data_IF_251143021024
#
_entry.id   IF_251143021024
#
_cell.length_a   1.000
_cell.length_b   1.000
_cell.length_c   1.000
_cell.angle_alpha   90.00
_cell.angle_beta   90.00
_cell.angle_gamma   90.00
#
_symmetry.space_group_name_H-M   'P 1'
#
loop_
_entity.id
_entity.type
_entity.pdbx_description
1 polymer ?
#
# COMPACT_ATOMS: atom_id res chain seq x y z
N UNK A 1 12.87 12.67 17.29
CA UNK A 1 12.15 12.72 16.27
C UNK A 1 12.60 13.38 15.18
N UNK A 2 12.11 12.05 13.84
CA UNK A 2 13.29 12.18 13.07
C UNK A 2 12.78 13.70 12.29
N UNK A 3 14.08 13.93 11.46
CA UNK A 3 13.57 15.01 10.41
C UNK A 3 13.35 14.55 9.21
N UNK A 4 12.61 15.87 8.43
CA UNK A 4 12.42 15.70 7.28
C UNK A 4 13.06 15.62 6.04
N UNK A 5 13.59 15.21 5.14
CA UNK A 5 14.32 15.43 3.74
C UNK A 5 13.35 15.18 2.95
N UNK A 6 13.00 16.78 1.81
CA UNK A 6 12.46 16.36 0.59
C UNK A 6 13.41 16.41 -0.38
N UNK A 7 13.46 15.24 -1.27
CA UNK A 7 14.92 14.69 -2.39
C UNK A 7 13.78 15.44 -3.36
N UNK A 8 12.89 16.03 -3.63
CA UNK A 8 12.60 17.04 -5.01
C UNK A 8 13.25 18.50 -4.62
N UNK A 9 13.54 18.45 -3.40
CA UNK A 9 14.41 19.99 -3.53
C UNK A 9 15.66 20.15 -3.69
N UNK A 10 15.98 21.59 -3.60
CA UNK A 10 17.65 21.47 -4.33
C UNK A 10 18.58 21.46 -3.18
N UNK A 11 19.64 20.76 -4.00
CA UNK A 11 20.75 19.73 -3.08
C UNK A 11 20.94 21.19 -1.61
N UNK A 12 21.20 22.26 -2.47
CA UNK A 12 21.71 23.57 -1.90
C UNK A 12 21.11 24.11 -0.86
N UNK A 13 19.76 24.25 -1.14
CA UNK A 13 18.74 24.61 -0.12
C UNK A 13 18.60 23.23 0.80
N UNK A 14 18.82 22.50 0.60
CA UNK A 14 18.15 20.82 1.95
C UNK A 14 19.65 20.68 2.67
N UNK A 15 20.71 21.10 2.14
CA UNK A 15 22.13 21.44 2.65
C UNK A 15 22.22 22.44 3.77
N UNK A 16 21.66 23.55 3.26
CA UNK A 16 21.79 24.98 4.11
C UNK A 16 20.89 24.99 5.70
N UNK A 17 19.58 24.15 4.72
CA UNK A 17 18.75 24.24 6.02
C UNK A 17 19.26 22.87 7.05
N UNK A 18 20.39 22.21 6.78
CA UNK A 18 20.57 21.12 7.10
C UNK A 18 22.39 20.56 6.77
N UNK A 19 23.00 21.27 7.80
CA UNK A 19 24.34 21.31 7.19
C UNK A 19 25.23 19.60 7.55
N UNK A 20 24.53 18.67 8.15
CA UNK A 20 25.33 17.42 8.35
C UNK A 20 24.31 16.70 7.05
N UNK A 21 23.49 17.10 6.04
CA UNK A 21 23.13 16.53 4.75
C UNK A 21 24.77 16.36 3.68
N UNK A 22 25.69 17.67 3.79
CA UNK A 22 26.68 17.15 2.80
C UNK A 22 27.46 16.52 3.10
N UNK A 23 27.69 16.51 4.06
CA UNK A 23 28.92 14.97 4.30
C UNK A 23 27.98 13.72 3.91
N UNK A 24 26.93 13.85 4.48
CA UNK A 24 25.63 12.39 4.35
C UNK A 24 25.44 11.94 2.53
N UNK A 25 25.44 13.08 1.78
CA UNK A 25 25.83 13.41 0.54
C UNK A 25 26.90 13.10 -0.36
N UNK A 26 28.32 13.63 0.14
CA UNK A 26 29.61 13.26 0.32
C UNK A 26 29.86 12.06 0.24
N UNK A 27 29.32 11.41 1.57
CA UNK A 27 29.86 9.42 1.87
C UNK A 27 28.76 8.76 0.50
N UNK A 28 27.87 9.51 -0.06
CA UNK A 28 27.12 8.48 -1.38
C UNK A 28 28.12 9.02 -2.41
N UNK A 29 29.34 9.45 -2.16
CA UNK A 29 29.83 9.33 -3.74
C UNK A 29 29.62 11.24 -4.52
N UNK A 30 28.86 12.05 -3.80
CA UNK A 30 28.54 13.32 -4.29
C UNK A 30 29.76 14.26 -4.11
N UNK A 31 30.88 14.11 -4.76
CA UNK A 31 32.04 14.26 -4.21
C UNK A 31 32.30 16.15 -4.74
N UNK A 32 31.65 16.63 -5.60
CA UNK A 32 31.09 17.92 -6.20
C UNK A 32 30.25 18.79 -5.09
N UNK A 33 29.63 18.44 -4.45
CA UNK A 33 29.12 19.01 -2.99
C UNK A 33 30.58 19.45 -2.05
N UNK A 34 31.18 19.47 -2.05
CA UNK A 34 32.11 19.71 -1.43
C UNK A 34 32.78 21.30 -2.35
N UNK A 35 32.49 21.61 -3.61
CA UNK A 35 33.68 22.27 -4.05
C UNK A 35 32.49 23.33 -4.05
N UNK A 36 33.23 24.56 -3.81
CA UNK A 36 32.49 26.01 -3.28
C UNK A 36 31.60 26.46 -4.34
N UNK A 37 32.28 26.55 -5.70
CA UNK A 37 31.66 26.94 -7.17
C UNK A 37 30.22 25.95 -7.65
N UNK A 38 30.60 24.14 -7.24
CA UNK A 38 29.56 23.66 -7.76
C UNK A 38 27.85 23.82 -7.05
N UNK A 39 28.95 23.77 -5.58
CA UNK A 39 27.52 23.92 -4.53
C UNK A 39 26.53 25.31 -4.98
N UNK A 40 27.40 26.46 -4.95
CA UNK A 40 27.22 27.84 -5.12
C UNK A 40 26.24 27.90 -6.34
N UNK A 41 26.52 26.83 -7.46
CA UNK A 41 25.96 26.94 -8.84
C UNK A 41 24.66 25.79 -9.28
N UNK A 42 25.68 24.63 -9.23
CA UNK A 42 24.73 23.39 -9.92
C UNK A 42 23.85 23.04 -8.68
N UNK A 43 24.10 22.83 -7.68
CA UNK A 43 23.46 22.28 -6.64
C UNK A 43 22.16 22.72 -6.01
N UNK A 44 21.99 24.50 -6.61
CA UNK A 44 21.04 25.14 -6.55
C UNK A 44 20.11 24.92 -7.46
N UNK A 45 20.37 24.30 -8.48
CA UNK A 45 19.79 23.96 -9.75
C UNK A 45 19.11 22.89 -9.85
N UNK A 46 19.49 21.61 -9.04
CA UNK A 46 19.48 20.49 -9.11
C UNK A 46 18.79 19.72 -7.76
N UNK A 47 17.77 19.07 -7.82
CA UNK A 47 17.14 18.23 -6.45
C UNK A 47 17.80 17.47 -6.39
N UNK A 48 18.02 16.78 -5.07
CA UNK A 48 18.38 15.53 -4.84
C UNK A 48 18.13 14.36 -5.46
N UNK A 49 16.89 13.92 -5.64
CA UNK A 49 16.55 12.58 -6.46
C UNK A 49 16.94 12.94 -7.90
N UNK A 50 17.23 14.25 -8.66
CA UNK A 50 17.71 14.39 -9.59
C UNK A 50 19.51 13.63 -9.62
N UNK A 51 20.09 14.10 -8.41
CA UNK A 51 21.55 13.81 -8.18
C UNK A 51 21.82 12.70 -8.41
N UNK A 52 20.71 11.60 -7.46
CA UNK A 52 20.77 10.78 -7.40
C UNK A 52 21.09 9.60 -9.25
N UNK A 53 19.73 9.92 -9.79
CA UNK A 53 19.71 9.73 -11.37
C UNK A 53 20.86 9.39 -11.69
N UNK A 54 21.53 10.97 -12.04
CA UNK A 54 22.95 11.29 -12.58
C UNK A 54 24.10 10.82 -12.27
N UNK A 55 24.15 10.17 -11.09
CA UNK A 55 25.16 9.19 -10.34
C UNK A 55 24.75 7.85 -10.54
N UNK A 56 23.65 7.60 -10.89
CA UNK A 56 23.41 6.50 -10.48
C UNK A 56 23.10 5.70 -9.30
N UNK A 57 23.18 6.28 -8.21
CA UNK A 57 22.23 5.84 -6.92
C UNK A 57 21.51 5.40 -6.55
N UNK A 58 21.00 4.31 -6.00
CA UNK A 58 19.66 3.55 -5.88
C UNK A 58 18.85 4.58 -4.61
N UNK A 59 17.81 4.75 -4.78
CA UNK A 59 17.44 6.09 -3.67
C UNK A 59 17.20 4.93 -2.25
N UNK A 60 17.02 3.52 -2.03
CA UNK A 60 17.20 2.35 -1.21
C UNK A 60 18.37 2.78 -0.34
N UNK A 61 19.49 3.09 -0.87
CA UNK A 61 20.73 3.33 -0.27
C UNK A 61 20.36 4.96 -0.02
N UNK A 62 20.22 6.10 -0.39
CA UNK A 62 20.07 7.21 0.81
C UNK A 62 19.21 7.31 2.02
N UNK A 63 18.16 6.45 1.32
CA UNK A 63 17.09 6.20 2.54
C UNK A 63 18.20 5.53 3.69
N UNK A 64 18.47 4.39 3.54
CA UNK A 64 19.47 3.57 4.27
C UNK A 64 20.32 5.08 5.14
N UNK A 65 21.45 5.21 4.27
CA UNK A 65 22.16 6.14 5.09
C UNK A 65 21.34 7.68 5.75
N UNK A 66 20.62 7.62 5.52
CA UNK A 66 19.66 8.90 5.68
C UNK A 66 18.72 8.68 7.09
N UNK A 67 18.63 7.53 7.22
CA UNK A 67 17.70 7.10 8.41
C UNK A 67 18.79 7.30 9.30
N UNK A 68 20.08 6.34 9.28
CA UNK A 68 21.38 5.81 9.72
C UNK A 68 21.28 7.61 10.77
N UNK A 69 21.36 8.55 9.88
CA UNK A 69 21.69 9.30 10.45
C UNK A 69 20.98 10.70 11.26
N UNK A 70 19.48 9.65 11.15
CA UNK A 70 18.11 10.57 12.09
C UNK A 70 17.28 11.54 11.31
N UNK A 71 17.14 11.03 9.80
CA UNK A 71 16.09 11.84 8.42
C UNK A 71 15.55 10.37 7.95
N UNK A 72 14.13 10.93 7.56
CA UNK A 72 13.36 10.12 7.22
C UNK A 72 12.90 11.20 5.26
N UNK A 73 12.65 10.13 4.61
CA UNK A 73 12.99 11.06 3.22
C UNK A 73 11.25 11.19 2.86
N UNK A 74 11.30 12.63 2.39
CA UNK A 74 9.55 12.51 1.59
C UNK A 74 10.04 13.45 -0.15
N UNK A 75 8.53 13.15 -0.49
CA UNK A 75 8.82 13.87 -2.04
C UNK A 75 7.75 14.74 -2.28
N UNK A 76 7.56 15.57 -3.17
CA UNK A 76 6.91 16.62 -3.40
C UNK A 76 5.58 16.00 -3.81
N UNK A 77 5.86 14.57 -4.06
CA UNK A 77 4.52 13.61 -4.15
C UNK A 77 3.84 13.20 -3.39
N UNK A 78 4.73 12.51 -2.61
CA UNK A 78 4.09 12.39 -0.84
C UNK A 78 3.44 13.03 -0.03
N UNK A 79 3.62 14.32 0.01
CA UNK A 79 3.60 15.84 0.25
C UNK A 79 1.70 15.96 0.38
N UNK A 80 1.24 15.85 -1.68
CA UNK A 80 0.52 16.49 -2.17
C UNK A 80 -0.49 15.05 -2.31
N UNK A 81 -0.39 13.48 -1.93
CA UNK A 81 -0.52 12.69 -1.75
C UNK A 81 -1.26 12.48 -0.45
N UNK A 82 -0.46 12.91 0.80
CA UNK A 82 -1.00 12.57 1.87
C UNK A 82 -2.23 13.97 1.94
N UNK A 83 -1.65 15.18 1.66
CA UNK A 83 -3.00 16.16 1.24
C UNK A 83 -4.09 16.03 0.75
N UNK A 84 -4.09 15.50 -0.38
CA UNK A 84 -5.11 15.21 -1.16
C UNK A 84 -5.81 13.86 -0.06
N UNK A 85 -4.91 13.05 0.40
CA UNK A 85 -5.75 11.90 1.58
C UNK A 85 -6.35 12.76 2.56
N UNK A 86 -5.84 13.73 3.15
CA UNK A 86 -6.56 14.27 4.27
C UNK A 86 -8.29 14.75 3.56
N UNK A 87 -7.77 15.69 2.93
CA UNK A 87 -8.88 16.63 2.18
C UNK A 87 -10.44 15.20 1.98
N UNK A 88 -9.80 14.46 1.71
CA UNK A 88 -11.18 13.66 0.93
C UNK A 88 -11.23 12.96 2.29
N UNK A 89 -10.88 12.85 3.34
CA UNK A 89 -11.17 12.27 4.89
C UNK A 89 -12.25 13.35 5.33
N UNK A 90 -11.46 14.00 4.88
CA UNK A 90 -12.53 15.90 5.80
C UNK A 90 -13.93 15.61 4.89
N UNK A 91 -14.28 14.79 4.03
CA UNK A 91 -15.07 15.21 2.65
C UNK A 91 -15.01 16.25 1.99
N UNK A 92 -14.52 16.16 1.58
CA UNK A 92 -14.08 17.49 -0.01
C UNK A 92 -14.44 16.85 -0.77
N UNK A 93 -15.33 17.86 -2.07
CA UNK A 93 -16.09 16.82 -3.21
C UNK A 93 -14.96 16.29 -3.93
N UNK A 94 -15.58 14.89 -4.07
CA UNK A 94 -14.38 13.69 -4.67
C UNK A 94 -14.17 13.87 -6.07
N UNK A 95 -14.91 14.95 -6.93
CA UNK A 95 -14.63 14.82 -7.93
C UNK A 95 -13.45 16.59 -8.11
N UNK A 96 -13.86 16.95 -7.05
CA UNK A 96 -12.20 18.15 -6.95
C UNK A 96 -11.00 17.57 -7.28
N UNK A 97 -11.33 16.53 -5.57
CA UNK A 97 -9.81 15.62 -5.42
C UNK A 97 -9.60 14.75 -6.28
N UNK A 98 -9.98 14.39 -7.01
CA UNK A 98 -10.17 13.58 -8.40
C UNK A 98 -9.32 14.18 -9.46
N UNK A 99 -9.65 15.65 -9.93
CA UNK A 99 -9.64 16.13 -10.78
C UNK A 99 -7.84 16.69 -10.64
N UNK A 100 -7.76 17.21 -9.06
CA UNK A 100 -6.11 17.49 -8.50
C UNK A 100 -5.31 16.45 -8.81
N UNK A 101 -5.90 15.14 -7.78
CA UNK A 101 -5.07 13.85 -8.34
C UNK A 101 -4.30 13.51 -9.57
N UNK A 102 -5.35 13.81 -10.48
CA UNK A 102 -5.18 13.31 -12.09
C UNK A 102 -4.07 14.42 -12.65
N UNK A 103 -4.71 15.59 -12.19
CA UNK A 103 -3.36 17.23 -12.81
C UNK A 103 -2.14 17.05 -12.21
N UNK A 104 -1.82 16.74 -10.64
CA UNK A 104 -1.10 17.04 -9.79
C UNK A 104 0.20 15.27 -9.80
N UNK A 105 -0.69 14.30 -9.76
CA UNK A 105 -0.15 13.41 -9.65
C UNK A 105 -0.16 12.23 -10.60
N UNK A 106 -0.92 12.51 -11.92
CA UNK A 106 -1.17 11.54 -12.83
C UNK A 106 -1.52 10.17 -12.23
N UNK A 107 -0.59 9.26 -12.55
CA UNK A 107 -0.67 7.79 -12.10
C UNK A 107 0.50 7.80 -11.09
N UNK A 108 -0.51 6.84 -9.71
CA UNK A 108 0.28 7.06 -8.42
C UNK A 108 0.13 5.44 -8.35
N UNK A 109 1.34 4.56 -8.04
CA UNK A 109 1.45 3.40 -7.35
C UNK A 109 0.48 2.85 -5.97
N UNK A 110 0.69 1.83 -5.93
CA UNK A 110 -0.02 1.53 -4.57
C UNK A 110 0.61 1.50 -3.72
N UNK A 111 2.46 1.39 -3.67
CA UNK A 111 3.35 1.82 -2.67
C UNK A 111 3.46 3.13 -2.48
N UNK A 112 3.27 3.90 -3.19
CA UNK A 112 3.29 5.66 -2.78
C UNK A 112 1.93 5.76 -2.01
N UNK A 113 1.00 5.45 -2.25
CA UNK A 113 -0.11 5.47 -0.90
C UNK A 113 0.00 4.69 -0.31
N UNK A 114 0.61 3.50 0.14
CA UNK A 114 0.37 2.65 1.21
C UNK A 114 1.77 3.94 2.31
N UNK A 115 2.90 3.42 1.41
CA UNK A 115 3.58 4.73 2.22
C UNK A 115 3.03 6.12 2.85
N UNK A 116 2.36 6.99 2.27
CA UNK A 116 1.48 8.39 2.14
C UNK A 116 0.15 7.70 3.23
N UNK A 117 -0.18 6.72 3.58
CA UNK A 117 -1.12 6.30 4.78
C UNK A 117 -0.38 5.64 6.14
N UNK A 118 0.77 5.06 5.52
CA UNK A 118 1.52 4.85 6.73
C UNK A 118 2.24 5.73 7.69
N UNK A 119 2.50 7.06 6.60
CA UNK A 119 2.92 8.02 7.62
C UNK A 119 1.76 8.72 8.23
N UNK A 120 0.85 8.90 7.62
CA UNK A 120 -0.52 9.48 8.29
C UNK A 120 -1.09 8.94 9.41
N UNK A 121 -1.01 7.71 9.92
CA UNK A 121 -1.08 7.07 10.58
C UNK A 121 0.19 7.31 11.70
N UNK A 122 1.50 7.13 11.41
CA UNK A 122 2.19 8.01 12.66
C UNK A 122 2.18 9.31 12.77
N UNK A 123 1.67 9.93 12.09
CA UNK A 123 1.37 11.51 12.43
C UNK A 123 -0.08 11.64 12.65
N UNK A 124 -0.49 10.17 13.46
CA UNK A 124 -1.57 10.42 14.39
C UNK A 124 -3.19 10.18 13.92
N UNK A 125 -3.13 10.04 12.40
CA UNK A 125 -4.30 9.75 12.19
C UNK A 125 -4.91 8.26 12.48
N UNK A 126 -5.92 8.23 12.78
CA UNK A 126 -7.54 6.92 13.35
C UNK A 126 -6.53 5.85 12.71
N UNK A 127 -6.47 4.81 13.11
CA UNK A 127 -6.52 3.24 12.44
C UNK A 127 -8.09 3.02 11.44
N UNK A 128 -8.51 3.06 12.33
CA UNK A 128 -10.37 3.15 12.07
C UNK A 128 -10.08 3.90 11.12
N UNK A 129 -10.12 5.44 11.19
CA UNK A 129 -10.82 6.12 10.38
C UNK A 129 -9.56 5.72 8.97
N UNK A 130 -8.43 5.43 9.12
CA UNK A 130 -7.76 5.28 7.91
C UNK A 130 -8.42 4.18 7.35
N UNK A 131 -8.91 3.01 7.79
CA UNK A 131 -9.25 1.95 6.77
C UNK A 131 -10.73 2.60 6.40
N UNK A 132 -12.06 3.21 6.88
CA UNK A 132 -13.07 3.68 6.36
C UNK A 132 -12.84 4.75 4.90
N UNK A 133 -11.44 5.22 5.27
CA UNK A 133 -10.76 5.94 4.14
C UNK A 133 -10.67 5.30 3.18
N UNK A 134 -9.46 4.27 2.79
CA UNK A 134 -9.21 3.45 2.35
C UNK A 134 -10.82 2.87 1.17
N UNK A 135 -11.72 2.52 2.34
CA UNK A 135 -12.71 2.09 1.31
C UNK A 135 -13.27 3.64 0.06
N UNK A 136 -13.47 4.57 0.54
CA UNK A 136 -13.84 5.48 -0.56
C UNK A 136 -12.70 5.77 -1.18
N UNK A 137 -11.68 5.41 -1.15
CA UNK A 137 -10.35 5.72 -1.86
C UNK A 137 -10.47 4.29 -3.26
N UNK A 138 -11.10 3.48 -2.86
CA UNK A 138 -11.11 2.34 -3.72
C UNK A 138 -12.14 2.70 -4.97
N UNK A 139 -12.73 3.88 -4.63
CA UNK A 139 -13.98 4.11 -5.84
C UNK A 139 -13.09 5.47 -6.41
N UNK A 140 -12.20 6.80 -6.21
CA UNK A 140 -11.85 7.33 -6.40
C UNK A 140 -10.28 6.98 -7.29
N UNK A 141 -9.48 6.33 -6.71
CA UNK A 141 -8.28 5.74 -7.00
C UNK A 141 -8.75 4.37 -8.49
N UNK A 142 -9.87 3.92 -8.17
CA UNK A 142 -9.84 2.68 -8.74
C UNK A 142 -9.39 3.24 -10.42
N UNK A 143 -9.55 4.04 -10.77
CA UNK A 143 -9.36 4.66 -12.69
C UNK A 143 -7.79 4.83 -12.45
N UNK A 144 -7.18 4.93 -11.71
CA UNK A 144 -5.97 5.70 -11.81
C UNK A 144 -4.84 4.39 -11.18
N UNK A 145 -5.95 3.11 -10.52
CA UNK A 145 -4.90 1.80 -10.16
C UNK A 145 -5.40 1.00 -11.20
N UNK A 146 -6.57 0.82 -11.56
CA UNK A 146 -7.16 -0.58 -12.88
C UNK A 146 -6.20 0.05 -13.97
N UNK A 147 -5.52 1.48 -14.44
CA UNK A 147 -4.74 1.27 -15.50
C UNK A 147 -3.58 1.17 -15.78
N UNK A 148 -3.07 1.25 -14.23
CA UNK A 148 -1.73 0.23 -14.12
C UNK A 148 -1.69 -0.91 -14.55
N UNK A 149 -0.87 -1.88 -15.55
CA UNK A 149 -1.52 -3.38 -16.17
C UNK A 149 -0.66 -4.46 -14.85
N UNK A 150 -0.67 -4.19 -13.75
CA UNK A 150 -0.49 -5.12 -12.32
C UNK A 150 -0.95 -6.05 -12.66
N UNK A 151 0.22 -6.83 -12.94
CA UNK A 151 -0.26 -8.71 -13.01
C UNK A 151 -0.82 -9.51 -11.39
N UNK A 152 -1.63 -8.16 -10.17
CA UNK A 152 -2.29 -8.56 -9.43
C UNK A 152 -3.42 -8.49 -9.31
N UNK A 153 -3.74 -7.38 -10.72
CA UNK A 153 -5.20 -7.12 -10.50
C UNK A 153 -6.42 -8.19 -10.48
N UNK A 154 -5.92 -9.48 -10.39
CA UNK A 154 -7.04 -10.24 -10.42
C UNK A 154 -7.64 -10.78 -9.02
N UNK A 155 -6.20 -10.50 -8.05
CA UNK A 155 -5.99 -10.97 -6.73
C UNK A 155 -7.04 -9.68 -6.09
N UNK A 156 -6.67 -8.50 -6.67
CA UNK A 156 -7.93 -7.39 -5.66
C UNK A 156 -9.47 -7.48 -6.52
N UNK A 157 -9.16 -8.12 -7.68
CA UNK A 157 -11.17 -8.18 -8.40
C UNK A 157 -11.50 -8.88 -7.34
N UNK A 158 -10.83 -10.41 -7.16
CA UNK A 158 -11.71 -11.55 -6.76
C UNK A 158 -12.32 -10.84 -4.68
N UNK A 159 -11.02 -9.65 -4.11
CA UNK A 159 -11.37 -8.99 -3.02
C UNK A 159 -12.69 -7.98 -2.69
N UNK A 160 -13.15 -7.65 -4.20
CA UNK A 160 -13.98 -6.82 -4.35
C UNK A 160 -15.42 -7.88 -5.04
N UNK A 161 -15.19 -9.41 -5.24
CA UNK A 161 -16.33 -9.78 -5.23
C UNK A 161 -16.39 -10.58 -3.69
N UNK A 162 -15.42 -10.42 -3.06
CA UNK A 162 -15.95 -10.98 -1.44
C UNK A 162 -16.45 -10.22 -1.24
N UNK A 163 -15.95 -8.54 -0.74
CA UNK A 163 -16.93 -7.87 -0.43
C UNK A 163 -18.12 -7.20 -0.75
N UNK A 164 -18.17 -7.13 -1.81
CA UNK A 164 -19.58 -7.45 -2.51
C UNK A 164 -21.09 -8.51 -1.95
N UNK A 165 -20.20 -9.55 -1.79
CA UNK A 165 -21.27 -10.38 -1.28
C UNK A 165 -21.54 -10.89 0.12
N UNK A 166 -20.59 -10.23 1.15
CA UNK A 166 -20.31 -9.92 2.05
C UNK A 166 -21.74 -8.53 1.94
N UNK A 167 -21.63 -7.74 1.91
CA UNK A 167 -22.56 -6.35 2.19
C UNK A 167 -23.80 -6.79 1.42
N UNK A 168 -24.36 -7.71 0.19
CA UNK A 168 -25.37 -8.29 -0.02
C UNK A 168 -25.49 -8.86 0.79
N UNK A 169 -25.09 -9.77 1.76
CA UNK A 169 -25.94 -10.46 2.62
C UNK A 169 -26.38 -9.65 4.09
N UNK A 170 -25.34 -8.62 4.18
CA UNK A 170 -26.13 -7.70 5.40
C UNK A 170 -27.06 -6.74 5.04
N UNK A 171 -26.58 -5.78 3.69
CA UNK A 171 -27.95 -5.09 3.33
C UNK A 171 -29.07 -5.79 2.85
N UNK A 172 -29.60 -7.05 2.34
CA UNK A 172 -30.35 -7.41 1.32
C UNK A 172 -30.93 -8.61 2.49
N UNK A 173 -30.22 -8.69 3.83
CA UNK A 173 -31.04 -9.71 4.44
C UNK A 173 -30.93 -11.04 3.75
N UNK A 174 -29.72 -11.91 3.10
CA UNK A 174 -30.25 -13.03 2.27
C UNK A 174 -28.96 -13.71 2.74
N UNK A 175 -29.50 -14.50 3.67
CA UNK A 175 -28.75 -16.31 4.39
C UNK A 175 -28.47 -16.81 3.03
N UNK A 176 -28.74 -16.81 1.91
CA UNK A 176 -28.63 -17.68 0.71
C UNK A 176 -26.80 -17.52 -0.13
N UNK A 177 -26.77 -16.57 -0.05
CA UNK A 177 -25.79 -16.00 -0.73
C UNK A 177 -24.53 -16.56 -0.17
N UNK A 178 -24.68 -16.59 1.50
CA UNK A 178 -23.70 -17.46 2.43
C UNK A 178 -22.59 -18.41 1.69
N UNK A 179 -23.16 -19.43 0.89
CA UNK A 179 -22.47 -20.83 0.57
C UNK A 179 -21.64 -20.03 -0.73
N UNK A 180 -22.00 -19.10 -1.23
CA UNK A 180 -21.21 -18.19 -2.16
C UNK A 180 -19.92 -18.21 -1.88
N UNK A 181 -20.00 -17.14 -0.98
CA UNK A 181 -19.23 -16.24 -0.20
C UNK A 181 -18.41 -17.23 0.82
N UNK A 182 -18.97 -18.40 1.34
CA UNK A 182 -17.64 -19.56 1.81
C UNK A 182 -17.17 -20.28 0.83
N UNK A 183 -17.30 -20.55 -0.40
CA UNK A 183 -16.71 -20.69 -1.85
C UNK A 183 -15.78 -19.90 -2.28
N UNK A 184 -16.02 -18.72 -2.33
CA UNK A 184 -15.65 -18.21 -2.88
C UNK A 184 -13.94 -17.63 -1.71
N UNK A 185 -14.31 -17.14 -0.59
CA UNK A 185 -13.33 -17.45 0.67
C UNK A 185 -12.10 -17.71 0.40
N UNK A 186 -12.75 -19.06 0.79
CA UNK A 186 -12.07 -20.94 0.49
C UNK A 186 -11.03 -20.64 -0.73
N UNK A 187 -11.69 -20.60 -1.52
CA UNK A 187 -10.54 -20.59 -2.96
C UNK A 187 -9.38 -19.33 -3.26
N UNK A 188 -9.85 -18.28 -2.72
CA UNK A 188 -9.10 -17.10 -2.41
C UNK A 188 -8.11 -17.46 -1.53
N UNK A 189 -8.24 -18.25 0.02
CA UNK A 189 -7.27 -18.73 0.93
C UNK A 189 -6.05 -19.28 0.19
N UNK A 190 -6.58 -20.41 -0.31
CA UNK A 190 -5.39 -21.29 -0.81
C UNK A 190 -5.34 -21.24 -1.85
N UNK A 191 -5.73 -20.38 -3.03
CA UNK A 191 -4.53 -19.83 -3.99
C UNK A 191 -3.29 -18.76 -3.88
N UNK A 192 -4.50 -17.97 -2.23
CA UNK A 192 -3.26 -17.18 -2.27
C UNK A 192 -2.12 -17.99 -1.36
N UNK A 193 -2.29 -18.63 -0.64
CA UNK A 193 -1.14 -19.87 0.37
C UNK A 193 -0.60 -20.69 -0.38
N UNK A 194 -0.99 -21.34 -1.31
CA UNK A 194 -0.15 -21.54 -2.50
C UNK A 194 0.79 -21.19 -3.67
N UNK A 195 0.27 -20.23 -4.11
CA UNK A 195 0.92 -19.11 -5.05
C UNK A 195 1.76 -18.31 -4.58
N UNK A 196 1.60 -17.06 -3.79
CA UNK A 196 1.72 -15.95 -3.62
C UNK A 196 2.35 -16.10 -2.02
N UNK A 197 2.35 -16.78 -1.29
CA UNK A 197 3.10 -17.23 -0.04
C UNK A 197 4.73 -18.11 -0.37
N UNK A 198 4.20 -19.11 -1.00
CA UNK A 198 4.85 -20.22 -1.54
C UNK A 198 6.21 -19.44 -2.38
N UNK A 199 5.51 -18.76 -3.34
CA UNK A 199 6.50 -17.78 -4.16
C UNK A 199 7.58 -16.82 -3.10
N UNK A 200 6.61 -16.02 -2.36
CA UNK A 200 7.41 -14.81 -1.22
C UNK A 200 8.30 -16.02 -0.38
N UNK A 201 7.63 -17.26 -0.03
CA UNK A 201 8.84 -18.02 0.51
C UNK A 201 10.33 -18.38 0.19
N UNK A 202 10.51 -18.29 -0.93
CA UNK A 202 11.49 -18.87 -2.13
C UNK A 202 12.34 -17.74 -2.49
N UNK A 203 12.00 -16.53 -1.89
CA UNK A 203 12.86 -15.07 -1.87
C UNK A 203 12.90 -15.00 0.21
N UNK A 204 12.93 -15.53 0.68
CA UNK A 204 13.70 -15.56 1.99
C UNK A 204 12.49 -14.61 2.96
N UNK A 205 11.14 -13.95 2.26
CA UNK A 205 9.85 -13.04 2.37
C UNK A 205 9.21 -13.48 3.00
N UNK A 206 9.07 -14.56 3.96
CA UNK A 206 7.65 -15.52 4.57
C UNK A 206 7.11 -14.83 5.81
N UNK A 207 7.51 -13.95 6.48
CA UNK A 207 7.05 -13.18 7.85
C UNK A 207 5.74 -12.81 7.65
N UNK A 208 5.48 -11.86 6.73
CA UNK A 208 3.71 -11.51 6.62
C UNK A 208 2.77 -12.75 6.21
N UNK A 209 3.64 -13.57 5.13
CA UNK A 209 2.82 -14.80 5.02
C UNK A 209 2.65 -15.69 6.55
N UNK A 210 3.32 -16.04 7.28
CA UNK A 210 3.05 -16.75 8.46
C UNK A 210 2.05 -15.72 9.39
N UNK A 211 2.02 -14.41 9.25
CA UNK A 211 0.75 -13.84 10.44
C UNK A 211 -0.39 -14.07 9.70
N UNK A 212 -0.62 -13.89 8.35
CA UNK A 212 -2.01 -13.56 7.45
C UNK A 212 -2.42 -15.54 7.45
N UNK A 213 -1.28 -16.38 7.57
CA UNK A 213 -2.23 -17.30 7.34
C UNK A 213 -2.72 -18.21 8.69
N UNK A 214 -2.88 -17.54 9.69
CA UNK A 214 -2.72 -17.74 11.21
C UNK A 214 -4.58 -17.11 10.97
N UNK A 215 -4.75 -15.58 10.39
CA UNK A 215 -5.87 -15.08 10.72
C UNK A 215 -6.56 -15.74 9.64
N UNK A 216 -6.31 -16.37 7.89
CA UNK A 216 -7.27 -16.86 7.44
C UNK A 216 -7.53 -17.64 7.91
N UNK A 217 -6.94 -18.51 8.57
CA UNK A 217 -7.30 -19.85 9.45
C UNK A 217 -8.65 -19.78 10.23
N UNK A 218 -8.12 -18.52 11.00
CA UNK A 218 -9.19 -17.96 12.23
C UNK A 218 -10.52 -17.72 11.62
N UNK A 219 -10.35 -16.72 10.52
CA UNK A 219 -11.87 -16.84 9.04
C UNK A 219 -12.19 -17.88 9.25
N UNK A 220 -11.82 -18.44 8.21
CA UNK A 220 -12.43 -19.95 7.78
C UNK A 220 -12.74 -20.87 9.13
N UNK A 221 -12.39 -21.17 10.12
CA UNK A 221 -12.92 -21.70 11.43
C UNK A 221 -14.49 -20.50 11.88
N UNK A 222 -14.02 -19.63 11.95
CA UNK A 222 -15.62 -19.01 11.86
C UNK A 222 -16.30 -18.72 10.72
N UNK A 223 -16.08 -18.63 9.62
CA UNK A 223 -16.90 -19.46 8.73
C UNK A 223 -17.59 -21.05 8.42
N UNK A 224 -17.04 -21.81 8.98
CA UNK A 224 -17.12 -23.41 9.51
C UNK A 224 -18.13 -23.43 10.03
N UNK A 225 -18.26 -22.37 11.88
CA UNK A 225 -18.74 -22.66 12.64
C UNK A 225 -20.00 -21.60 12.20
N UNK A 226 -20.08 -21.06 11.34
CA UNK A 226 -21.65 -20.00 11.25
C UNK A 226 -22.49 -21.12 9.60
N UNK A 227 -21.57 -22.00 9.40
CA UNK A 227 -22.08 -22.99 8.05
C UNK A 227 -22.65 -24.25 8.95
N UNK A 228 -22.34 -24.63 9.70
CA UNK A 228 -22.47 -25.83 10.75
C UNK A 228 -23.29 -25.87 11.73
N UNK A 229 -23.30 -24.59 12.24
CA UNK A 229 -24.67 -24.23 13.16
C UNK A 229 -25.94 -24.11 12.63
N UNK A 230 -26.84 -24.53 12.95
CA UNK A 230 -28.25 -24.02 12.99
C UNK A 230 -28.59 -22.64 13.49
N UNK A 231 -27.73 -21.20 12.99
CA UNK A 231 -28.63 -20.20 13.63
C UNK A 231 -29.54 -19.63 13.27
N UNK A 232 -30.35 -19.10 14.31
CA UNK A 232 -31.22 -17.64 13.92
C UNK A 232 -30.61 -16.54 13.61
N UNK A 233 -31.91 -15.82 12.83
CA UNK A 233 -31.54 -15.02 12.07
C UNK A 233 -30.62 -13.80 12.22
N UNK A 234 -30.90 -13.59 13.94
CA UNK A 234 -30.00 -12.45 14.65
C UNK A 234 -29.08 -12.82 14.85
N UNK A 235 -28.64 -14.13 15.38
CA UNK A 235 -27.30 -15.25 15.81
C UNK A 235 -26.53 -14.90 14.39
N UNK A 236 -27.47 -15.17 13.13
CA UNK A 236 -26.38 -15.18 11.68
C UNK A 236 -25.84 -14.06 11.16
N UNK A 237 -27.06 -13.09 11.18
CA UNK A 237 -26.16 -11.81 11.18
C UNK A 237 -25.61 -10.52 11.86
N UNK A 238 -25.50 -11.25 13.21
CA UNK A 238 -24.59 -10.91 14.18
C UNK A 238 -23.47 -11.63 14.04
N UNK A 239 -23.11 -12.87 13.59
CA UNK A 239 -21.66 -13.40 13.61
C UNK A 239 -21.68 -13.36 11.70
N UNK A 240 -22.06 -12.64 11.12
CA UNK A 240 -21.80 -12.18 9.38
C UNK A 240 -20.97 -10.90 9.65
N UNK A 241 -21.75 -10.07 10.59
CA UNK A 241 -20.88 -8.48 10.77
C UNK A 241 -19.60 -8.55 11.13
N UNK A 242 -19.38 -9.70 12.20
CA UNK A 242 -17.74 -9.93 12.80
C UNK A 242 -17.14 -10.05 11.72
N UNK A 243 -17.53 -11.19 11.01
CA UNK A 243 -17.05 -11.85 9.40
C UNK A 243 -16.63 -10.79 9.09
N UNK A 244 -17.44 -9.64 8.61
CA UNK A 244 -17.13 -9.03 7.60
C UNK A 244 -15.72 -7.49 8.25
N UNK A 245 -15.92 -7.35 9.43
CA UNK A 245 -15.08 -6.95 10.08
C UNK A 245 -13.33 -7.34 9.60
N UNK A 246 -13.53 -8.72 9.60
CA UNK A 246 -12.53 -9.63 10.09
C UNK A 246 -11.64 -10.06 8.52
N UNK A 247 -12.61 -10.05 8.00
CA UNK A 247 -12.54 -10.17 6.32
C UNK A 247 -11.83 -8.43 5.54
N UNK A 248 -12.52 -7.57 5.60
CA UNK A 248 -11.98 -6.56 5.53
C UNK A 248 -10.43 -6.06 6.12
N UNK A 249 -10.24 -6.32 7.44
CA UNK A 249 -8.81 -6.55 7.82
C UNK A 249 -7.82 -7.42 7.21
N UNK A 250 -8.45 -8.40 6.55
CA UNK A 250 -7.40 -9.38 5.49
C UNK A 250 -7.26 -8.30 4.21
N UNK A 251 -7.83 -8.29 3.92
CA UNK A 251 -8.21 -7.54 2.72
C UNK A 251 -7.32 -5.88 2.39
N UNK A 252 -7.78 -5.62 3.25
CA UNK A 252 -6.05 -4.37 3.59
C UNK A 252 -5.21 -4.77 3.79
N UNK A 253 -4.52 -5.96 4.65
CA UNK A 253 -3.10 -6.15 4.66
C UNK A 253 -2.84 -7.07 3.74
N UNK A 254 -3.42 -7.51 2.86
CA UNK A 254 -3.39 -7.92 1.39
C UNK A 254 -3.05 -7.16 0.52
N UNK A 255 -3.90 -6.15 0.14
CA UNK A 255 -3.41 -5.41 -1.07
C UNK A 255 -2.67 -4.13 -0.29
N UNK A 256 -2.47 -3.69 0.97
CA UNK A 256 -1.22 -2.90 1.19
C UNK A 256 -0.23 -3.70 1.73
N UNK A 257 -0.13 -4.89 2.22
CA UNK A 257 1.39 -5.53 2.73
C UNK A 257 1.64 -6.39 1.62
N UNK A 258 0.85 -8.00 1.27
CA UNK A 258 1.28 -8.54 0.68
C UNK A 258 1.39 -8.50 -1.22
N UNK A 259 0.25 -7.49 -1.60
CA UNK A 259 0.33 -7.30 -3.02
C UNK A 259 1.63 -6.47 -3.38
N UNK A 260 1.72 -5.39 -2.57
CA UNK A 260 3.08 -4.62 -2.94
C UNK A 260 4.37 -5.34 -2.73
N UNK A 261 4.82 -6.37 -1.22
CA UNK A 261 5.24 -6.93 -1.43
C UNK A 261 5.71 -8.01 -2.58
N UNK A 262 4.84 -8.84 -3.00
CA UNK A 262 5.24 -9.64 -3.95
C UNK A 262 5.29 -8.64 -5.08
N UNK A 263 5.04 -7.65 -5.75
CA UNK A 263 5.50 -6.91 -6.52
C UNK A 263 6.85 -6.26 -6.36
N UNK A 264 7.41 -6.31 -5.54
CA UNK A 264 8.95 -5.84 -4.78
C UNK A 264 9.81 -7.20 -5.06
N UNK A 265 9.60 -8.42 -4.88
CA UNK A 265 10.27 -9.23 -5.04
C UNK A 265 9.89 -9.89 -6.02
N UNK A 266 9.46 -10.36 -6.78
CA UNK A 266 8.90 -11.48 -7.59
C UNK A 266 9.05 -11.05 -8.93
N UNK A 267 10.14 -11.72 -9.54
CA UNK A 267 9.76 -11.40 -10.85
C UNK A 267 8.47 -11.31 -11.99
N UNK A 268 8.78 -10.69 -13.34
CA UNK A 268 7.59 -10.67 -14.05
C UNK A 268 7.08 -12.14 -14.93
N UNK A 269 8.21 -12.75 -14.62
CA UNK A 269 7.86 -14.10 -15.60
C UNK A 269 6.99 -14.81 -13.75
N UNK A 270 7.38 -15.23 -12.87
CA UNK A 270 6.98 -15.29 -11.52
C UNK A 270 5.59 -14.83 -11.25
N UNK A 271 5.21 -13.58 -11.33
CA UNK A 271 3.75 -12.82 -11.45
C UNK A 271 2.87 -13.39 -12.09
N UNK A 272 3.60 -13.25 -13.60
CA UNK A 272 2.96 -14.04 -14.89
C UNK A 272 2.08 -15.76 -14.51
N UNK A 273 3.32 -16.28 -13.72
CA UNK A 273 3.12 -17.66 -13.50
C UNK A 273 1.59 -17.94 -12.32
N UNK A 274 1.83 -16.86 -11.56
CA UNK A 274 0.80 -17.05 -10.19
C UNK A 274 -0.39 -16.30 -10.60
N UNK A 275 -0.55 -15.59 -11.64
CA UNK A 275 -1.64 -14.96 -11.92
C UNK A 275 -2.26 -16.17 -12.91
N UNK A 276 -1.73 -16.98 -13.86
CA UNK A 276 -2.13 -18.05 -14.51
C UNK A 276 -2.36 -18.99 -13.86
N UNK A 277 -2.37 -19.79 -12.91
CA UNK A 277 -2.38 -20.36 -12.30
C UNK A 277 -3.62 -20.02 -11.24
N UNK A 278 -4.15 -18.43 -10.81
CA UNK A 278 -4.49 -18.17 -9.81
C UNK A 278 -6.46 -18.14 -10.30
N UNK A 279 -5.86 -17.90 -11.90
CA UNK A 279 -7.61 -17.60 -12.43
C UNK A 279 -7.84 -18.93 -13.22
N UNK A 280 -7.13 -19.74 -13.68
CA UNK A 280 -7.38 -21.85 -13.28
C UNK A 280 -8.46 -22.13 -12.20
#
# INVERSE_FOLDING_TARGET
>A
MNKFINIDESVYNTCKNHSEIKDILYDLGFEAIKNPLMFNTVAKKISIKKALEIKKVSEDKLIEKFRENGFDIVSNRNIILKDLIVRLHNNENIETIKKEFDTKLNKVSAIEVHNAMHELIKEGMDIDEAKEYFYTRSLILKDAIENSEDDITYFKNTNREIEKLLRNILENKDRNIFEELYKKVKKHYIKKESLIFTALKKHDNDEPSKVMSKVDKDIMEHMDYIKNNNLDDNSFFTEIDKLYNNINDMIYKEENILIPLASSVLSEDELKEIKDNYIK
#
